data_IF_713182809859
#
_entry.id   IF_713182809859
#
_cell.length_a   1.000
_cell.length_b   1.000
_cell.length_c   1.000
_cell.angle_alpha   90.00
_cell.angle_beta   90.00
_cell.angle_gamma   90.00
#
_symmetry.space_group_name_H-M   'P 1'
#
loop_
_entity.id
_entity.type
_entity.pdbx_description
1 polymer ?
#
# COMPACT_ATOMS: atom_id res chain seq x y z
N UNK A 1 -8.22 21.82 -17.48
CA UNK A 1 -6.87 20.94 -18.15
C UNK A 1 -5.81 20.05 -17.16
N UNK A 2 -6.06 18.80 -18.05
CA UNK A 2 -5.57 17.50 -17.77
C UNK A 2 -4.33 16.94 -18.76
N UNK A 3 -3.62 16.15 -17.77
CA UNK A 3 -2.24 15.58 -17.89
C UNK A 3 -2.40 13.92 -18.71
N UNK A 4 -2.50 13.24 -19.61
CA UNK A 4 -2.23 11.89 -20.26
C UNK A 4 -1.19 11.35 -19.48
N UNK A 5 -1.23 10.59 -18.58
CA UNK A 5 -0.45 9.67 -17.89
C UNK A 5 -0.25 8.18 -18.17
N UNK A 6 0.63 7.96 -18.93
CA UNK A 6 0.59 6.49 -19.08
C UNK A 6 1.19 5.22 -18.33
N UNK A 7 0.52 4.54 -17.24
CA UNK A 7 1.21 3.43 -16.46
C UNK A 7 1.27 2.22 -16.87
N UNK A 8 3.17 2.19 -16.98
CA UNK A 8 3.52 0.77 -18.03
C UNK A 8 2.91 -0.31 -17.87
N UNK A 9 2.90 -1.03 -16.42
CA UNK A 9 2.19 -2.46 -16.19
C UNK A 9 1.00 -2.65 -17.13
N UNK A 10 0.16 -1.65 -16.78
CA UNK A 10 -1.14 -1.90 -17.36
C UNK A 10 -1.57 -1.86 -18.99
N UNK A 11 -0.32 -0.93 -19.60
CA UNK A 11 -0.15 -0.25 -21.09
C UNK A 11 -2.39 0.75 -21.02
N UNK A 12 -2.23 1.48 -19.67
CA UNK A 12 -3.49 2.15 -19.87
C UNK A 12 -2.97 3.73 -19.78
N UNK A 13 -3.53 4.33 -20.64
CA UNK A 13 -3.54 5.84 -20.36
C UNK A 13 -4.42 6.20 -19.57
N UNK A 14 -3.96 7.26 -18.20
CA UNK A 14 -5.32 8.18 -17.61
C UNK A 14 -5.55 9.86 -17.64
N UNK A 15 -6.48 10.48 -17.73
CA UNK A 15 -6.42 11.68 -17.65
C UNK A 15 -6.48 12.33 -15.91
N UNK A 16 -5.20 12.80 -16.07
CA UNK A 16 -5.29 13.29 -14.41
C UNK A 16 -5.84 14.53 -14.61
N UNK A 17 -6.68 14.97 -13.70
CA UNK A 17 -7.02 16.42 -13.50
C UNK A 17 -6.15 16.98 -12.84
N UNK A 18 -5.58 18.50 -12.93
CA UNK A 18 -5.06 19.37 -12.77
C UNK A 18 -4.95 19.56 -11.37
N UNK A 19 -4.08 19.32 -10.00
CA UNK A 19 -3.86 19.11 -9.03
C UNK A 19 -4.34 17.98 -8.21
N UNK A 20 -4.55 17.07 -8.68
CA UNK A 20 -5.03 15.78 -8.62
C UNK A 20 -3.66 14.81 -8.78
N UNK A 21 -4.02 13.55 -7.99
CA UNK A 21 -2.39 12.96 -7.75
C UNK A 21 -2.72 11.73 -8.71
N UNK A 22 -1.34 11.33 -9.22
CA UNK A 22 -1.67 9.95 -10.27
C UNK A 22 -2.10 8.73 -9.42
N UNK A 23 -2.03 8.35 -8.45
CA UNK A 23 -3.30 7.57 -7.82
C UNK A 23 -3.98 7.36 -7.12
N UNK A 24 -4.62 8.37 -7.04
CA UNK A 24 -6.15 8.81 -6.94
C UNK A 24 -6.87 8.46 -8.17
N UNK A 25 -6.25 9.20 -9.62
CA UNK A 25 -6.83 9.03 -10.71
C UNK A 25 -6.59 7.60 -11.12
N UNK A 26 -5.55 7.22 -10.46
CA UNK A 26 -5.89 5.42 -11.44
C UNK A 26 -6.46 4.84 -10.64
N UNK A 27 -6.50 4.58 -9.08
CA UNK A 27 -7.62 4.04 -8.57
C UNK A 27 -9.31 4.12 -8.82
N UNK A 28 -9.69 5.94 -9.06
CA UNK A 28 -10.61 5.89 -9.70
C UNK A 28 -11.15 5.26 -11.28
N UNK A 29 -10.23 5.01 -11.99
CA UNK A 29 -10.20 4.13 -13.36
C UNK A 29 -9.92 2.86 -13.10
N UNK A 30 -9.94 2.65 -11.74
CA UNK A 30 -10.18 1.22 -11.24
C UNK A 30 -8.74 0.23 -11.90
N UNK A 31 -7.57 1.06 -12.07
CA UNK A 31 -6.42 0.29 -11.75
C UNK A 31 -5.89 -0.32 -10.76
N UNK A 32 -5.32 -1.63 -10.49
CA UNK A 32 -4.55 -1.76 -9.13
C UNK A 32 -3.73 -0.99 -8.91
N UNK A 33 -3.27 -0.07 -8.86
CA UNK A 33 -2.09 0.83 -8.18
C UNK A 33 -1.84 0.41 -6.68
N UNK A 34 -0.69 -0.09 -6.80
CA UNK A 34 0.23 -0.41 -5.57
C UNK A 34 0.05 0.47 -4.27
N UNK A 35 -0.60 0.80 -3.84
CA UNK A 35 -1.10 1.96 -2.42
C UNK A 35 -1.04 1.11 -1.04
N UNK A 36 -0.49 2.10 0.10
CA UNK A 36 -0.88 1.66 1.44
C UNK A 36 -1.34 2.84 2.50
N UNK A 37 -0.73 3.93 2.56
CA UNK A 37 -1.16 5.11 3.79
C UNK A 37 -1.47 6.17 2.86
N UNK A 38 -1.22 6.01 1.49
CA UNK A 38 -1.85 7.78 0.70
C UNK A 38 -1.65 8.79 1.36
N UNK A 39 -0.55 8.92 2.04
CA UNK A 39 -0.15 10.52 2.84
C UNK A 39 1.30 10.41 3.12
N UNK A 40 2.09 9.68 1.91
CA UNK A 40 3.37 9.72 1.68
C UNK A 40 4.22 9.25 2.50
N UNK A 41 3.72 8.55 3.18
CA UNK A 41 4.54 7.88 4.67
C UNK A 41 5.45 6.53 4.55
N UNK A 42 4.61 5.58 3.82
CA UNK A 42 4.84 3.96 4.14
C UNK A 42 5.66 3.92 2.82
N UNK A 43 5.95 4.14 1.10
CA UNK A 43 6.47 4.00 -0.04
C UNK A 43 5.95 3.13 -0.90
N UNK A 44 4.83 2.65 0.05
CA UNK A 44 4.03 1.44 -0.72
C UNK A 44 3.97 1.52 -2.81
N UNK A 45 3.24 3.20 -2.90
CA UNK A 45 3.13 3.63 -4.11
C UNK A 45 4.49 4.18 -4.64
N UNK A 46 5.59 3.68 -4.41
CA UNK A 46 6.55 3.90 -4.99
C UNK A 46 6.73 3.97 -6.48
N UNK A 47 7.22 4.95 -7.39
CA UNK A 47 7.13 4.80 -8.80
C UNK A 47 8.10 5.37 -9.21
N UNK A 48 8.40 4.69 -10.53
CA UNK A 48 9.83 5.48 -11.40
C UNK A 48 9.17 6.45 -12.62
N UNK A 49 9.47 7.95 -12.18
CA UNK A 49 8.74 8.73 -13.27
C UNK A 49 9.13 8.46 -14.67
N UNK A 50 9.30 7.23 -15.54
CA UNK A 50 9.61 7.33 -16.47
C UNK A 50 9.71 8.74 -17.58
N UNK A 51 8.54 9.34 -18.11
CA UNK A 51 8.90 10.35 -18.97
C UNK A 51 8.00 11.55 -17.92
N UNK A 52 8.00 12.76 -18.71
CA UNK A 52 7.38 13.92 -17.93
C UNK A 52 7.45 14.66 -16.91
N UNK A 53 7.28 15.26 -15.72
CA UNK A 53 7.53 16.29 -14.71
C UNK A 53 6.33 16.00 -13.63
N UNK A 54 6.41 16.00 -12.74
CA UNK A 54 5.43 15.67 -11.60
C UNK A 54 6.33 16.73 -10.19
N UNK A 55 4.97 17.33 -9.12
CA UNK A 55 5.17 17.80 -8.45
C UNK A 55 5.06 17.66 -6.78
N UNK A 56 5.55 17.31 -5.85
CA UNK A 56 5.66 15.94 -5.11
C UNK A 56 5.62 17.01 -3.46
N UNK A 57 4.49 17.24 -2.97
CA UNK A 57 4.85 18.00 -1.31
C UNK A 57 4.41 16.80 -0.13
N UNK A 58 4.50 17.16 1.04
CA UNK A 58 3.99 16.94 2.20
C UNK A 58 4.12 15.23 1.86
N UNK A 59 5.17 14.92 2.08
CA UNK A 59 5.97 13.39 2.09
C UNK A 59 7.13 13.16 2.80
N UNK A 60 7.34 11.60 3.42
CA UNK A 60 8.36 11.58 4.46
C UNK A 60 9.48 10.91 4.12
N UNK A 61 10.68 12.05 4.20
CA UNK A 61 12.00 11.34 4.16
C UNK A 61 12.68 10.11 4.18
N UNK A 62 11.48 9.01 4.61
CA UNK A 62 11.88 7.79 5.37
C UNK A 62 10.47 6.46 3.61
N UNK A 63 9.70 7.50 3.41
CA UNK A 63 8.61 7.16 2.12
C UNK A 63 9.99 7.29 0.94
N UNK A 64 10.29 7.98 0.74
CA UNK A 64 11.15 8.60 -0.46
C UNK A 64 12.54 9.47 -0.12
N UNK A 65 13.43 9.25 0.48
CA UNK A 65 14.89 9.82 -0.09
C UNK A 65 15.40 10.66 -1.03
N UNK A 66 15.84 11.39 -0.82
CA UNK A 66 17.06 12.72 -1.75
C UNK A 66 17.08 12.01 -2.46
N UNK A 67 17.87 10.93 -2.33
CA UNK A 67 18.80 10.32 -3.19
C UNK A 67 17.33 9.06 -4.50
N UNK A 68 16.89 8.92 -4.15
CA UNK A 68 15.51 8.21 -4.57
C UNK A 68 14.89 9.12 -5.48
N UNK A 69 14.50 10.26 -4.80
CA UNK A 69 14.30 11.37 -6.18
C UNK A 69 15.15 12.10 -6.92
N UNK A 70 16.29 11.72 -6.65
CA UNK A 70 17.30 12.43 -7.70
C UNK A 70 17.74 10.88 -8.72
N UNK A 71 17.35 9.85 -8.41
CA UNK A 71 16.91 8.70 -9.38
C UNK A 71 15.80 8.98 -9.85
N UNK A 72 14.84 9.56 -9.77
CA UNK A 72 13.85 9.40 -10.67
C UNK A 72 12.88 8.56 -10.40
N UNK A 73 12.52 8.23 -8.37
CA UNK A 73 11.57 7.70 -7.86
C UNK A 73 10.61 9.17 -7.86
N UNK A 74 9.21 8.62 -7.58
CA UNK A 74 8.35 9.12 -6.98
C UNK A 74 7.16 8.32 -5.99
N UNK A 75 6.72 9.09 -5.70
CA UNK A 75 5.46 8.74 -4.37
C UNK A 75 3.93 9.28 -5.66
N UNK A 76 3.57 8.39 -6.16
CA UNK A 76 2.40 8.41 -6.39
C UNK A 76 1.12 8.58 -5.52
N UNK A 77 0.91 8.25 -4.67
CA UNK A 77 -0.52 8.85 -3.79
C UNK A 77 0.23 10.89 -3.62
N UNK A 78 1.38 11.21 -3.85
CA UNK A 78 1.90 13.01 -3.67
C UNK A 78 2.40 13.50 -5.07
N UNK A 79 2.29 12.76 -5.82
CA UNK A 79 3.05 13.27 -7.25
C UNK A 79 1.95 13.91 -8.53
N UNK A 80 1.70 15.02 -8.32
CA UNK A 80 0.70 15.95 -8.94
C UNK A 80 1.78 16.34 -10.51
N UNK A 81 0.95 15.66 -11.60
CA UNK A 81 1.56 15.84 -12.84
C UNK A 81 1.84 17.16 -13.45
N UNK A 82 2.81 17.88 -13.86
CA UNK A 82 2.72 18.85 -14.43
C UNK A 82 3.08 18.78 -15.75
N UNK A 83 3.18 17.75 -16.75
CA UNK A 83 2.87 17.37 -18.25
C UNK A 83 2.32 15.99 -18.75
N UNK A 84 2.21 15.87 -19.62
CA UNK A 84 2.08 14.33 -20.04
C UNK A 84 3.11 13.83 -19.72
N UNK A 85 3.08 12.51 -19.45
CA UNK A 85 3.97 11.67 -18.87
C UNK A 85 3.66 10.04 -19.00
N UNK A 86 5.08 8.99 -18.13
CA UNK A 86 4.86 7.58 -18.07
C UNK A 86 5.11 7.09 -16.71
N UNK A 87 5.03 6.59 -16.20
CA UNK A 87 5.15 6.19 -14.89
C UNK A 87 5.10 4.30 -15.02
N UNK A 88 5.66 3.83 -13.83
CA UNK A 88 5.89 2.51 -13.19
C UNK A 88 5.99 2.30 -12.01
N UNK A 89 5.19 1.53 -11.65
CA UNK A 89 5.44 0.87 -10.39
C UNK A 89 6.65 0.42 -10.28
N UNK A 90 7.00 0.22 -8.99
CA UNK A 90 8.23 -1.00 -8.76
C UNK A 90 7.38 -1.82 -8.31
N UNK A 91 7.99 -3.04 -9.04
CA UNK A 91 7.67 -4.26 -9.03
C UNK A 91 8.41 -4.90 -7.95
N UNK A 92 7.45 -4.86 -6.94
CA UNK A 92 8.51 -5.56 -5.34
C UNK A 92 7.64 -6.76 -5.93
N UNK A 93 8.68 -8.01 -5.18
CA UNK A 93 8.28 -9.41 -5.27
C UNK A 93 6.82 -9.28 -5.18
N UNK A 94 6.02 -10.21 -5.72
CA UNK A 94 4.39 -10.53 -5.99
C UNK A 94 3.71 -10.28 -4.20
N UNK A 95 2.88 -9.45 -3.47
CA UNK A 95 2.80 -9.42 -2.07
C UNK A 95 2.15 -10.91 -1.81
N UNK A 96 2.80 -11.20 -0.98
CA UNK A 96 2.23 -12.38 -0.39
C UNK A 96 1.28 -12.85 -0.19
N UNK A 97 0.51 -12.95 -1.04
CA UNK A 97 -0.93 -12.92 -0.88
C UNK A 97 -1.45 -14.28 0.80
N UNK A 98 -2.09 -13.63 1.67
CA UNK A 98 -2.59 -15.00 2.27
C UNK A 98 -3.83 -14.96 2.52
N UNK A 99 -4.31 -16.04 1.89
CA UNK A 99 -6.19 -16.25 1.64
C UNK A 99 -6.74 -15.82 2.57
N UNK A 100 -7.93 -14.77 3.29
CA UNK A 100 -8.32 -15.06 4.30
C UNK A 100 -9.17 -16.80 4.80
N UNK A 101 -8.65 -16.81 5.67
CA UNK A 101 -9.42 -18.19 6.34
C UNK A 101 -10.27 -18.06 7.93
N UNK A 102 -11.15 -19.35 7.70
CA UNK A 102 -11.25 -19.24 9.11
C UNK A 102 -10.72 -20.62 10.19
N UNK A 103 -10.44 -20.13 11.10
CA UNK A 103 -9.58 -20.83 11.99
C UNK A 103 -10.39 -21.22 13.41
N UNK A 104 -10.40 -22.26 13.97
CA UNK A 104 -11.35 -22.65 15.35
C UNK A 104 -10.22 -22.85 15.90
N UNK A 105 -10.34 -21.39 17.26
CA UNK A 105 -9.56 -21.92 17.98
C UNK A 105 -9.92 -21.96 19.27
N UNK A 106 -9.16 -22.78 20.53
CA UNK A 106 -9.43 -22.43 21.98
C UNK A 106 -8.56 -21.39 22.84
N UNK A 107 -8.61 -21.31 23.76
CA UNK A 107 -8.08 -20.10 24.43
C UNK A 107 -6.78 -20.69 25.21
N UNK A 108 -5.77 -20.70 25.01
CA UNK A 108 -5.04 -21.77 26.04
C UNK A 108 -4.01 -20.66 27.03
N UNK A 109 -4.18 -19.30 27.18
CA UNK A 109 -3.97 -18.48 28.47
C UNK A 109 -4.64 -17.45 28.31
N UNK A 110 -4.46 -16.69 29.34
CA UNK A 110 -4.59 -15.00 29.47
C UNK A 110 -3.77 -14.53 30.30
N UNK A 111 -3.35 -13.78 29.96
CA UNK A 111 -2.22 -12.63 30.99
C UNK A 111 -2.30 -11.08 30.74
N UNK A 112 -2.27 -10.48 31.81
CA UNK A 112 -2.53 -9.19 31.86
C UNK A 112 -1.40 -8.38 31.77
N UNK A 113 -1.23 -7.88 30.64
CA UNK A 113 0.03 -7.66 30.75
C UNK A 113 0.28 -5.96 30.85
N UNK A 114 -0.66 -5.08 31.15
CA UNK A 114 -0.86 -4.32 32.06
C UNK A 114 -2.57 -3.92 32.30
N UNK A 115 -2.69 -2.74 33.42
CA UNK A 115 -3.41 -2.48 33.99
C UNK A 115 -4.91 -2.28 32.67
N UNK A 116 -4.55 -2.23 31.49
CA UNK A 116 -5.78 -1.79 30.16
C UNK A 116 -5.26 -2.98 28.88
N UNK A 117 -4.33 -3.73 29.16
CA UNK A 117 -3.72 -4.66 28.02
C UNK A 117 -3.65 -5.74 28.17
N UNK A 118 -4.82 -6.92 27.53
CA UNK A 118 -4.48 -8.40 28.03
C UNK A 118 -4.09 -8.86 27.12
N UNK A 119 -3.05 -10.21 27.02
CA UNK A 119 -2.47 -10.72 26.19
C UNK A 119 -3.35 -12.36 26.34
N UNK A 120 -3.68 -12.73 25.17
CA UNK A 120 -4.51 -13.81 24.94
C UNK A 120 -3.69 -14.52 24.03
N UNK A 121 -3.90 -16.15 24.62
CA UNK A 121 -2.98 -17.14 23.92
C UNK A 121 -4.14 -17.91 22.95
N UNK A 122 -3.97 -17.71 22.06
CA UNK A 122 -5.34 -18.92 20.77
C UNK A 122 -3.88 -20.70 20.50
N UNK A 123 -4.61 -21.27 20.68
CA UNK A 123 -4.12 -22.13 19.95
C UNK A 123 -5.40 -23.34 19.05
N UNK A 124 -4.40 -22.93 17.91
CA UNK A 124 -5.49 -23.91 16.94
C UNK A 124 -5.90 -25.28 17.28
N UNK A 125 -7.42 -25.37 16.56
CA UNK A 125 -8.13 -26.76 17.68
C UNK A 125 -8.11 -27.27 15.64
N UNK A 126 -8.36 -26.44 14.45
CA UNK A 126 -8.77 -27.32 12.96
C UNK A 126 -7.70 -25.68 12.10
N UNK A 127 -7.53 -26.46 10.80
CA UNK A 127 -7.45 -25.59 9.99
C UNK A 127 -5.73 -25.48 9.44
N UNK A 128 -4.80 -26.22 10.35
CA UNK A 128 -3.78 -26.71 10.31
C UNK A 128 -2.65 -25.07 10.58
N UNK A 129 -1.78 -25.06 10.09
CA UNK A 129 -0.56 -24.30 10.41
C UNK A 129 -1.15 -23.11 9.57
N UNK A 130 -0.81 -21.92 9.65
CA UNK A 130 -0.83 -20.92 8.62
C UNK A 130 0.29 -19.73 8.60
N UNK A 131 0.19 -19.09 7.39
CA UNK A 131 1.14 -18.32 6.86
C UNK A 131 0.75 -17.29 7.41
N UNK A 132 1.31 -16.13 7.70
CA UNK A 132 1.23 -14.70 7.74
C UNK A 132 2.49 -13.71 7.54
N UNK A 133 1.97 -12.37 7.06
CA UNK A 133 2.94 -11.39 7.17
C UNK A 133 2.66 -10.37 8.12
N UNK A 134 4.06 -9.92 8.69
CA UNK A 134 4.07 -8.31 9.49
C UNK A 134 2.82 -7.99 9.53
N UNK A 135 2.10 -7.02 10.08
CA UNK A 135 1.30 -5.79 10.13
C UNK A 135 -0.15 -6.43 9.81
N UNK A 136 -0.36 -7.41 9.18
CA UNK A 136 -1.27 -8.18 9.86
C UNK A 136 -2.08 -8.30 11.18
N UNK A 137 -3.63 -8.64 10.55
CA UNK A 137 -4.66 -8.71 11.58
C UNK A 137 -5.28 -10.07 11.39
N UNK A 138 -6.00 -10.28 12.85
CA UNK A 138 -7.19 -11.10 12.88
C UNK A 138 -8.43 -10.76 13.57
N UNK A 139 -9.83 -10.68 12.95
CA UNK A 139 -10.89 -10.70 13.75
C UNK A 139 -11.43 -11.78 14.25
N UNK A 140 -11.75 -11.73 16.17
CA UNK A 140 -11.48 -12.76 16.71
C UNK A 140 -12.97 -12.77 17.23
N UNK A 141 -13.65 -14.08 16.92
CA UNK A 141 -15.04 -14.04 17.43
C UNK A 141 -15.46 -15.28 18.84
N UNK A 142 -15.67 -14.50 20.03
CA UNK A 142 -15.72 -15.06 20.91
C UNK A 142 -17.21 -16.07 20.70
N UNK A 143 -17.08 -17.43 21.33
CA UNK A 143 -18.57 -17.97 21.85
C UNK A 143 -19.23 -17.77 23.31
N UNK A 144 -20.22 -17.16 23.15
CA UNK A 144 -20.56 -17.07 24.70
C UNK A 144 -21.37 -18.33 24.96
#
# INVERSE_FOLDING_TARGET
MSFKVRIVQVGRTIDVPNGATILATALAAGIDYPFGCQTGNCGACKSRLVLGDVTMDGYSEFALSNEEKAQGLILACRAVPRADGEVAWLENDPPIVHPRRRLDCRVSGVLDATYDIRRVRLRLISGGPFDFSAGQFASVTFAG
#
